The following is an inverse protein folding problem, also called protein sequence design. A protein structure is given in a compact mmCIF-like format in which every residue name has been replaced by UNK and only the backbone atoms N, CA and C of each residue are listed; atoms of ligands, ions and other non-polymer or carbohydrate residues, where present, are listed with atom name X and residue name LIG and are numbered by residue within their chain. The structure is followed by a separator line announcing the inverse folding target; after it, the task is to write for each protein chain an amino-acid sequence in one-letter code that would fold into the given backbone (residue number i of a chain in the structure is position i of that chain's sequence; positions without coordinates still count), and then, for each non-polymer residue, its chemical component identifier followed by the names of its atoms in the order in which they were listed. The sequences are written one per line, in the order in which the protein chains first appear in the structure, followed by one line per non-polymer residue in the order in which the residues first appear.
data_IF_346797491293
#
_entry.id   IF_346797491293
#
_cell.length_a   1.000
_cell.length_b   1.000
_cell.length_c   1.000
_cell.angle_alpha   90.00
_cell.angle_beta   90.00
_cell.angle_gamma   90.00
#
_symmetry.space_group_name_H-M   'P 1'
#
loop_
_entity.id
_entity.type
_entity.pdbx_description
1 polymer ?
#
# COMPACT_ATOMS: atom_id res chain seq x y z
N UNK A 1 5.76 -9.73 -22.37
CA UNK A 1 6.51 -10.65 -22.92
C UNK A 1 5.97 -11.80 -23.37
N UNK A 2 4.51 -12.12 -23.59
CA UNK A 2 4.41 -13.18 -24.07
C UNK A 2 2.95 -12.75 -25.17
N UNK A 3 3.26 -11.77 -25.97
CA UNK A 3 2.69 -10.73 -27.04
C UNK A 3 3.82 -11.40 -27.96
N UNK A 4 2.71 -11.45 -29.21
CA UNK A 4 3.06 -11.76 -31.01
C UNK A 4 3.17 -13.68 -31.10
N UNK A 5 3.46 -13.28 -32.24
CA UNK A 5 4.31 -14.66 -32.94
C UNK A 5 5.68 -15.72 -32.49
N UNK A 6 5.19 -16.61 -32.68
CA UNK A 6 6.56 -17.15 -32.94
C UNK A 6 6.45 -18.00 -34.33
N UNK A 7 7.69 -17.66 -34.88
CA UNK A 7 7.31 -17.94 -36.31
C UNK A 7 8.25 -19.14 -36.76
N UNK A 8 9.21 -19.71 -35.49
CA UNK A 8 10.24 -21.04 -35.65
C UNK A 8 10.34 -21.79 -34.22
N UNK A 9 10.09 -22.72 -33.96
CA UNK A 9 10.51 -23.12 -33.06
C UNK A 9 10.57 -24.47 -33.02
N UNK A 10 11.44 -25.29 -33.56
CA UNK A 10 11.43 -26.99 -34.01
C UNK A 10 12.12 -27.64 -32.74
N UNK A 11 12.60 -26.63 -31.38
CA UNK A 11 12.70 -27.93 -30.43
C UNK A 11 11.60 -27.41 -29.50
N UNK A 12 10.56 -26.39 -29.65
CA UNK A 12 10.14 -26.38 -28.49
C UNK A 12 10.34 -25.50 -27.44
N UNK A 13 11.59 -25.45 -26.96
CA UNK A 13 12.62 -24.76 -26.13
C UNK A 13 11.78 -22.94 -26.06
N UNK A 14 11.86 -22.90 -26.65
CA UNK A 14 11.59 -20.88 -26.93
C UNK A 14 9.66 -20.51 -26.26
N UNK A 15 9.14 -21.69 -26.84
CA UNK A 15 7.27 -22.03 -26.80
C UNK A 15 7.22 -22.50 -25.21
N UNK A 16 8.49 -23.43 -24.71
CA UNK A 16 8.28 -24.03 -23.30
C UNK A 16 8.35 -22.74 -22.14
N UNK A 17 9.41 -22.04 -22.40
CA UNK A 17 9.68 -20.89 -21.89
C UNK A 17 8.91 -19.50 -21.76
N UNK A 18 8.67 -19.19 -23.21
CA UNK A 18 7.77 -18.50 -22.93
C UNK A 18 6.60 -18.67 -22.33
N UNK A 19 6.08 -19.84 -22.39
CA UNK A 19 4.68 -20.16 -21.13
C UNK A 19 4.84 -20.41 -20.34
N UNK A 20 6.13 -20.25 -19.47
CA UNK A 20 6.48 -19.97 -18.24
C UNK A 20 6.46 -18.46 -17.42
N UNK A 21 6.37 -17.46 -18.52
CA UNK A 21 6.19 -16.38 -18.22
C UNK A 21 4.71 -15.77 -19.17
N UNK A 22 3.63 -16.50 -19.12
CA UNK A 22 2.07 -16.30 -19.15
C UNK A 22 2.08 -16.04 -18.28
N UNK A 23 2.30 -16.14 -17.16
CA UNK A 23 1.79 -15.40 -16.10
C UNK A 23 2.88 -15.54 -15.19
N UNK A 24 2.68 -14.16 -14.13
CA UNK A 24 3.45 -13.84 -12.46
C UNK A 24 3.60 -14.94 -11.88
N UNK A 25 4.76 -15.89 -11.37
CA UNK A 25 4.78 -16.54 -10.48
C UNK A 25 4.41 -16.19 -9.06
N UNK A 26 3.25 -17.16 -8.88
CA UNK A 26 2.52 -16.49 -7.66
C UNK A 26 3.11 -15.87 -6.23
N UNK A 27 4.33 -16.50 -5.78
CA UNK A 27 4.62 -15.55 -4.46
C UNK A 27 4.76 -13.91 -4.87
N UNK A 28 5.38 -13.42 -6.64
CA UNK A 28 5.40 -12.20 -7.15
C UNK A 28 4.09 -11.64 -7.04
N UNK A 29 3.22 -12.46 -7.36
CA UNK A 29 1.65 -11.91 -7.46
C UNK A 29 0.88 -11.64 -6.42
N UNK A 30 1.34 -12.71 -5.86
CA UNK A 30 0.60 -12.26 -4.15
C UNK A 30 1.59 -10.41 -3.36
N UNK A 31 2.79 -10.65 -3.29
CA UNK A 31 3.10 -10.04 -3.38
C UNK A 31 3.33 -8.35 -3.67
N UNK A 32 2.82 -8.25 -4.58
CA UNK A 32 2.19 -7.22 -5.55
C UNK A 32 0.66 -7.07 -5.47
N UNK A 33 0.35 -7.87 -5.07
CA UNK A 33 -1.55 -7.97 -4.96
C UNK A 33 -1.27 -7.23 -3.74
N UNK A 34 -1.10 -7.72 -2.26
CA UNK A 34 0.01 -7.20 -1.21
C UNK A 34 -0.17 -5.69 -0.98
N UNK A 35 0.82 -5.01 -1.73
CA UNK A 35 1.34 -3.32 -2.20
C UNK A 35 -0.16 -2.95 -2.72
N UNK A 36 -0.50 -3.54 -3.96
CA UNK A 36 -1.80 -3.02 -4.57
C UNK A 36 -2.87 -1.91 -3.50
N UNK A 37 -3.16 -3.59 -2.81
CA UNK A 37 -4.44 -3.40 -1.52
C UNK A 37 -3.89 -2.51 -0.65
N UNK A 38 -2.93 -2.27 -0.07
CA UNK A 38 -2.34 -1.01 1.04
C UNK A 38 -2.30 -0.17 -0.06
N UNK A 39 -2.04 0.47 -0.70
CA UNK A 39 -2.34 1.41 -2.10
C UNK A 39 -3.58 2.14 -2.33
N UNK A 40 -4.26 1.00 -2.40
CA UNK A 40 -5.65 1.64 -2.26
C UNK A 40 -6.56 1.74 -1.24
N UNK A 41 -6.25 1.43 0.10
CA UNK A 41 -6.76 1.69 1.21
C UNK A 41 -6.24 2.47 1.90
N UNK A 42 -4.92 3.06 1.60
CA UNK A 42 -4.11 4.41 2.01
C UNK A 42 -4.91 5.47 1.07
N UNK A 43 -4.85 5.49 -0.75
CA UNK A 43 -5.77 6.72 -0.91
C UNK A 43 -7.10 6.55 -0.97
N UNK A 44 -7.45 5.74 -1.01
CA UNK A 44 -9.01 5.60 -1.22
C UNK A 44 -10.02 5.57 0.44
N UNK A 45 -9.57 4.77 1.62
CA UNK A 45 -10.29 4.68 2.48
C UNK A 45 -9.89 5.42 3.70
N UNK A 46 -8.50 6.06 3.18
CA UNK A 46 -7.78 6.85 4.53
C UNK A 46 -7.94 8.50 3.84
N UNK A 47 -6.71 8.76 3.01
CA UNK A 47 -6.63 9.92 2.82
C UNK A 47 -7.53 10.77 2.14
N UNK A 48 -8.29 10.05 0.97
CA UNK A 48 -9.53 10.64 0.42
C UNK A 48 -10.75 11.61 1.67
N UNK A 49 -11.02 10.68 2.42
CA UNK A 49 -12.07 11.42 3.36
C UNK A 49 -11.44 12.39 4.18
N UNK A 50 -10.02 12.92 4.09
CA UNK A 50 -9.48 13.49 5.13
C UNK A 50 -8.92 14.92 4.30
N UNK A 51 -8.70 14.67 2.77
CA UNK A 51 -8.79 15.84 1.95
C UNK A 51 -9.95 16.33 1.93
N UNK A 52 -10.91 15.54 1.51
CA UNK A 52 -12.51 16.12 1.65
C UNK A 52 -12.88 16.84 2.94
N UNK A 53 -12.78 16.22 3.92
CA UNK A 53 -12.73 17.43 5.40
C UNK A 53 -12.04 18.42 5.39
N UNK A 54 -10.75 18.86 4.94
CA UNK A 54 -9.97 20.02 4.14
C UNK A 54 -10.29 20.85 3.04
N UNK A 55 -11.43 20.68 2.54
CA UNK A 55 -11.56 21.24 1.32
C UNK A 55 -10.08 21.26 0.46
N UNK A 56 -9.47 20.26 0.41
CA UNK A 56 -8.12 20.26 -0.61
C UNK A 56 -8.44 19.77 -1.84
N UNK A 57 -8.44 20.06 -2.39
CA UNK A 57 -8.90 19.94 -3.73
C UNK A 57 -7.57 18.75 -4.65
N UNK A 58 -6.44 19.39 -4.76
CA UNK A 58 -5.72 18.93 -5.13
C UNK A 58 -5.05 17.35 -4.89
N UNK A 59 -5.01 17.52 -3.17
CA UNK A 59 -4.97 15.79 -2.68
C UNK A 59 -6.33 14.98 -2.95
N UNK A 60 -7.49 15.64 -3.08
CA UNK A 60 -8.58 14.79 -3.49
C UNK A 60 -8.19 14.02 -5.09
N UNK A 61 -7.82 14.93 -6.07
CA UNK A 61 -7.68 14.19 -7.46
C UNK A 61 -6.40 13.37 -7.21
N UNK A 62 -5.49 13.97 -6.14
CA UNK A 62 -4.65 12.69 -6.60
C UNK A 62 -4.70 11.55 -5.97
N UNK A 63 -5.23 11.56 -5.07
CA UNK A 63 -5.95 10.09 -4.16
C UNK A 63 -6.91 9.46 -5.26
N UNK A 64 -7.95 10.10 -5.36
CA UNK A 64 -8.67 9.68 -6.57
C UNK A 64 -7.80 8.86 -7.86
N UNK A 65 -6.95 9.52 -8.21
CA UNK A 65 -5.85 8.85 -9.37
C UNK A 65 -5.24 7.50 -8.87
N UNK A 66 -4.60 7.77 -7.82
CA UNK A 66 -4.20 6.65 -7.36
C UNK A 66 -4.74 5.66 -6.81
N UNK A 67 -5.61 5.69 -5.96
CA UNK A 67 -7.17 5.01 -5.90
C UNK A 67 -7.55 4.06 -7.14
N UNK A 68 -7.57 4.87 -8.23
CA UNK A 68 -8.05 4.22 -9.36
C UNK A 68 -7.02 3.05 -9.93
N UNK A 69 -5.60 3.64 -10.11
CA UNK A 69 -4.77 2.88 -10.28
C UNK A 69 -4.42 1.81 -9.51
N UNK A 70 -4.74 1.88 -8.24
CA UNK A 70 -4.02 0.93 -7.54
C UNK A 70 -5.21 -0.32 -7.98
N UNK A 71 -6.40 0.25 -7.93
CA UNK A 71 -7.91 -0.69 -7.72
C UNK A 71 -7.90 -1.92 -9.04
N UNK A 72 -7.13 -0.83 -10.37
CA UNK A 72 -7.21 -1.50 -11.46
C UNK A 72 -6.23 -2.50 -11.51
N UNK A 73 -4.83 -2.42 -10.74
CA UNK A 73 -3.71 -3.45 -10.59
C UNK A 73 -4.47 -4.67 -9.25
N UNK A 74 -5.18 -4.39 -8.99
CA UNK A 74 -5.59 -5.30 -8.22
C UNK A 74 -6.41 -6.33 -8.96
N UNK A 75 -7.48 -5.52 -10.16
CA UNK A 75 -7.93 -6.27 -10.95
C UNK A 75 -7.67 -7.21 -11.43
N UNK A 76 -6.34 -6.81 -12.06
CA UNK A 76 -5.37 -7.61 -12.82
C UNK A 76 -5.28 -8.54 -12.02
N UNK A 77 -4.33 -8.69 -11.14
CA UNK A 77 -3.60 -9.49 -10.49
C UNK A 77 -4.23 -10.56 -9.64
N UNK A 78 -5.92 -10.07 -9.53
CA UNK A 78 -6.63 -11.35 -9.13
C UNK A 78 -7.64 -12.01 -10.47
N UNK A 79 -7.43 -11.18 -11.61
CA UNK A 79 -7.74 -12.01 -12.87
C UNK A 79 -6.39 -13.17 -13.76
N UNK A 80 -5.14 -13.07 -12.43
CA UNK A 80 -4.13 -13.46 -13.05
C UNK A 80 -2.92 -13.15 -14.34
N UNK A 81 -3.36 -12.18 -15.06
CA UNK A 81 -2.65 -10.86 -15.89
C UNK A 81 -2.40 -10.16 -15.75
N UNK A 82 -1.16 -9.66 -16.53
CA UNK A 82 -0.29 -8.77 -16.95
C UNK A 82 -1.43 -7.25 -16.87
N UNK A 83 -0.90 -6.60 -15.98
CA UNK A 83 -1.55 -5.19 -16.26
C UNK A 83 -0.97 -4.70 -17.68
N UNK A 84 -1.75 -4.09 -18.57
CA UNK A 84 -1.10 -3.23 -19.55
C UNK A 84 0.07 -1.88 -18.81
N UNK A 85 0.22 -0.86 -19.89
CA UNK A 85 0.50 0.07 -20.02
C UNK A 85 -0.49 0.86 -19.82
N UNK A 86 -0.48 2.62 -18.92
CA UNK A 86 -1.49 3.01 -18.81
C UNK A 86 -2.66 3.20 -19.21
N UNK A 87 -2.24 3.49 -20.66
CA UNK A 87 -3.21 4.45 -21.71
C UNK A 87 -4.55 2.95 -22.36
N UNK A 88 -3.65 1.68 -21.85
CA UNK A 88 -5.20 0.62 -21.86
C UNK A 88 -5.40 -0.06 -20.96
N UNK A 89 -5.03 0.63 -19.61
CA UNK A 89 -5.65 -0.27 -18.35
C UNK A 89 -7.17 -0.50 -18.00
N UNK A 90 -7.26 0.83 -18.28
CA UNK A 90 -9.28 0.58 -18.36
C UNK A 90 -9.68 0.11 -19.09
N UNK A 91 -9.28 -0.14 -20.45
CA UNK A 91 -9.96 -1.06 -21.73
C UNK A 91 -9.35 -2.26 -21.43
N UNK A 92 -8.50 -2.56 -21.32
CA UNK A 92 -8.19 -4.19 -21.06
C UNK A 92 -9.04 -4.87 -19.65
N UNK A 93 -9.34 -4.18 -18.79
CA UNK A 93 -10.10 -4.93 -17.69
C UNK A 93 -12.01 -5.31 -18.39
N UNK A 94 -11.75 -4.67 -19.70
CA UNK A 94 -13.25 -5.65 -20.28
C UNK A 94 -12.87 -7.13 -20.68
N UNK A 95 -12.02 -7.78 -20.96
CA UNK A 95 -11.40 -8.94 -20.64
C UNK A 95 -11.57 -9.94 -19.10
N UNK A 96 -11.73 -9.09 -17.77
CA UNK A 96 -11.95 -9.74 -16.93
C UNK A 96 -13.03 -11.30 -16.73
N UNK A 97 -12.18 -11.78 -16.03
CA UNK A 97 -13.20 -12.75 -15.75
C UNK A 97 -13.89 -13.05 -14.46
N UNK A 98 -13.41 -12.37 -13.43
CA UNK A 98 -13.53 -11.85 -11.93
C UNK A 98 -13.33 -10.23 -12.25
N UNK A 99 -14.09 -10.40 -10.99
CA UNK A 99 -14.96 -8.54 -11.06
C UNK A 99 -15.69 -7.76 -11.64
N UNK A 100 -15.96 -8.67 -12.96
CA UNK A 100 -16.35 -8.43 -13.92
C UNK A 100 -17.37 -6.35 -14.12
N UNK A 101 -17.78 -6.18 -12.99
CA UNK A 101 -18.58 -5.00 -13.10
C UNK A 101 -17.20 -3.67 -12.27
N UNK A 102 -15.84 -4.23 -11.91
CA UNK A 102 -15.08 -3.25 -11.98
C UNK A 102 -14.72 -2.69 -12.71
N UNK A 103 -14.99 -2.27 -13.74
CA UNK A 103 -14.79 -1.28 -15.10
C UNK A 103 -15.75 -0.36 -14.77
N UNK A 104 -16.81 -0.61 -14.94
CA UNK A 104 -17.91 0.26 -14.96
C UNK A 104 -18.06 1.17 -13.58
N UNK A 105 -17.67 0.20 -12.34
CA UNK A 105 -17.20 0.64 -10.99
C UNK A 105 -16.42 2.29 -11.40
N UNK A 106 -14.95 2.02 -11.92
CA UNK A 106 -13.71 2.26 -11.85
C UNK A 106 -14.45 4.10 -13.06
N UNK A 107 -15.33 3.58 -13.82
CA UNK A 107 -16.03 4.69 -15.34
C UNK A 107 -16.56 5.42 -14.58
N UNK A 108 -17.37 5.23 -13.19
CA UNK A 108 -18.83 5.91 -13.02
C UNK A 108 -17.73 7.27 -11.80
N UNK A 109 -17.28 6.58 -11.30
CA UNK A 109 -16.36 6.98 -9.94
C UNK A 109 -15.64 8.72 -10.97
N UNK A 110 -14.81 7.77 -12.07
CA UNK A 110 -13.91 9.20 -12.75
C UNK A 110 -14.75 10.06 -13.35
N UNK A 111 -16.15 9.94 -13.58
CA UNK A 111 -17.26 10.85 -14.48
C UNK A 111 -17.50 11.58 -12.91
N UNK A 112 -17.25 11.73 -11.89
CA UNK A 112 -17.42 12.92 -10.89
C UNK A 112 -16.27 13.51 -10.40
N UNK A 113 -16.96 15.26 -10.13
CA UNK A 113 -15.81 16.07 -9.52
C UNK A 113 -15.35 15.61 -8.37
N UNK A 114 -14.17 15.61 -7.92
CA UNK A 114 -13.73 14.90 -6.88
C UNK A 114 -13.87 15.78 -5.95
N UNK A 115 -14.55 16.18 -5.39
CA UNK A 115 -15.56 17.08 -4.34
C UNK A 115 -16.61 16.64 -3.65
N UNK A 116 -17.11 15.94 -4.86
CA UNK A 116 -18.47 15.13 -4.91
C UNK A 116 -18.58 14.63 -3.34
N UNK A 117 -19.98 14.56 -2.69
CA UNK A 117 -19.74 13.85 -1.55
C UNK A 117 -20.15 11.90 -1.37
N UNK A 118 -20.34 11.60 -2.75
CA UNK A 118 -20.58 10.11 -2.94
C UNK A 118 -19.27 9.45 -2.62
N UNK A 119 -18.28 10.07 -3.17
CA UNK A 119 -17.12 9.74 -3.93
C UNK A 119 -17.01 8.20 -2.45
N UNK A 120 -16.82 8.70 -1.32
CA UNK A 120 -15.89 7.91 -0.10
C UNK A 120 -17.69 7.05 -0.03
N UNK A 121 -18.55 6.92 -0.48
CA UNK A 121 -19.50 5.72 -0.45
C UNK A 121 -19.04 4.87 -1.74
N UNK A 122 -18.91 5.39 -2.66
CA UNK A 122 -18.61 4.60 -3.68
C UNK A 122 -16.52 3.75 -3.70
N UNK A 123 -15.91 4.34 -3.30
CA UNK A 123 -14.60 3.88 -2.48
C UNK A 123 -15.16 2.76 -1.76
N UNK A 124 -16.07 2.76 -1.04
CA UNK A 124 -16.51 1.75 0.54
C UNK A 124 -16.70 0.41 -0.68
N UNK A 125 -17.97 0.97 -1.82
CA UNK A 125 -18.64 -0.46 -2.51
C UNK A 125 -17.45 -1.34 -2.84
N UNK A 126 -16.33 -0.26 -3.81
CA UNK A 126 -15.39 -1.14 -4.59
C UNK A 126 -14.54 -1.72 -3.54
N UNK A 127 -13.78 -1.50 -2.38
CA UNK A 127 -13.53 -2.16 -1.69
C UNK A 127 -14.38 -3.19 -1.22
N UNK A 128 -15.27 -3.46 -0.95
CA UNK A 128 -16.10 -4.40 -0.28
C UNK A 128 -16.20 -5.40 -1.57
N UNK A 129 -16.66 -5.04 -2.98
CA UNK A 129 -16.26 -5.52 -4.07
C UNK A 129 -15.06 -7.02 -4.41
N UNK A 130 -14.05 -5.79 -3.97
CA UNK A 130 -12.86 -6.10 -4.07
C UNK A 130 -12.45 -7.41 -2.98
N UNK A 131 -12.87 -7.13 -1.64
CA UNK A 131 -12.45 -7.77 -0.18
C UNK A 131 -13.56 -9.87 -0.88
N UNK A 132 -14.72 -9.16 -1.43
CA UNK A 132 -15.51 -10.71 -1.88
C UNK A 132 -14.96 -11.63 -2.52
N UNK A 133 -14.14 -10.98 -4.02
CA UNK A 133 -13.52 -11.69 -4.39
C UNK A 133 -12.08 -12.18 -3.58
N UNK A 134 -11.35 -11.43 -3.26
CA UNK A 134 -10.31 -11.93 -2.38
C UNK A 134 -10.30 -12.99 -0.63
N UNK A 135 -12.44 -13.12 -0.54
CA UNK A 135 -12.26 -13.96 0.20
C UNK A 135 -12.67 -15.56 -1.01
N UNK A 136 -13.24 -15.20 -2.15
CA UNK A 136 -13.68 -16.44 -3.25
C UNK A 136 -12.44 -16.38 -3.29
N UNK A 137 -11.64 -16.33 -3.33
CA UNK A 137 -9.98 -17.08 -3.62
C UNK A 137 -9.31 -17.44 -2.69
N UNK A 138 -9.89 -17.46 -1.50
CA UNK A 138 -9.04 -17.62 -0.49
C UNK A 138 -7.60 -17.00 0.04
N UNK A 139 -7.96 -15.78 -0.62
CA UNK A 139 -6.57 -15.11 -0.08
C UNK A 139 -7.05 -14.00 1.12
N UNK A 140 -8.07 -14.06 1.97
CA UNK A 140 -8.01 -13.57 3.27
C UNK A 140 -9.31 -14.32 3.91
N UNK A 141 -9.25 -14.38 4.93
CA UNK A 141 -10.23 -15.52 6.38
C UNK A 141 -11.17 -13.65 6.77
N UNK A 142 -10.33 -12.93 6.54
CA UNK A 142 -11.65 -11.53 7.73
C UNK A 142 -12.32 -10.79 6.47
N UNK A 143 -13.60 -10.24 7.42
CA UNK A 143 -14.70 -9.35 6.71
C UNK A 143 -14.68 -8.20 7.08
N UNK A 144 -13.02 -7.51 7.94
CA UNK A 144 -12.58 -6.12 8.04
C UNK A 144 -12.60 -5.64 6.41
N UNK A 145 -13.30 -4.59 6.63
CA UNK A 145 -13.59 -3.54 5.10
C UNK A 145 -12.55 -2.73 4.61
N UNK A 146 -11.60 -2.18 5.91
CA UNK A 146 -10.25 -2.23 5.63
C UNK A 146 -9.06 -2.61 4.60
N UNK A 147 -9.22 -2.17 3.57
CA UNK A 147 -8.54 -3.01 2.89
C UNK A 147 -6.61 -3.23 3.19
N UNK A 148 -6.27 -2.28 4.30
CA UNK A 148 -4.59 -2.50 4.32
C UNK A 148 -4.65 -4.03 5.19
N UNK A 149 -5.98 -4.03 6.01
CA UNK A 149 -5.38 -5.39 7.31
C UNK A 149 -5.77 -6.97 5.89
N UNK A 150 -6.40 -6.52 4.97
CA UNK A 150 -6.02 -7.60 4.14
C UNK A 150 -4.71 -7.85 3.77
N UNK A 151 -3.95 -7.23 3.34
CA UNK A 151 -2.43 -7.20 3.04
C UNK A 151 -1.35 -8.80 4.04
N UNK A 152 -1.60 -8.42 5.36
CA UNK A 152 -1.19 -9.54 6.48
C UNK A 152 -1.46 -10.98 5.94
N UNK A 153 -2.92 -11.00 5.71
CA UNK A 153 -3.58 -12.07 5.34
C UNK A 153 -2.98 -13.07 3.42
N UNK A 154 -2.46 -11.94 2.84
CA UNK A 154 -2.09 -12.21 1.08
C UNK A 154 -0.77 -12.47 1.79
N UNK A 155 0.17 -11.80 2.12
CA UNK A 155 1.54 -11.98 2.59
C UNK A 155 1.79 -13.39 3.30
N UNK A 156 1.28 -14.02 4.33
CA UNK A 156 1.29 -14.98 5.22
C UNK A 156 1.18 -15.90 4.05
N UNK A 157 0.02 -15.97 3.15
CA UNK A 157 -0.12 -17.07 2.18
C UNK A 157 1.20 -17.51 0.97
N UNK A 158 1.95 -16.21 0.93
CA UNK A 158 3.14 -16.18 -0.37
C UNK A 158 4.12 -16.65 0.97
N UNK A 159 4.08 -16.01 2.18
CA UNK A 159 5.53 -16.88 2.71
C UNK A 159 5.28 -18.17 3.06
N UNK A 160 3.81 -19.17 3.15
CA UNK A 160 3.60 -20.61 2.72
C UNK A 160 4.08 -21.23 1.86
N UNK A 161 3.40 -20.65 0.66
CA UNK A 161 4.05 -20.87 -0.72
C UNK A 161 5.96 -20.96 -0.97
N UNK A 162 6.29 -19.98 -0.28
CA UNK A 162 7.51 -19.79 -0.32
C UNK A 162 8.44 -21.15 0.19
N UNK A 163 8.04 -21.64 1.48
CA UNK A 163 8.31 -22.65 2.30
C UNK A 163 8.14 -24.08 1.66
N UNK A 164 7.36 -24.19 0.71
CA UNK A 164 6.71 -25.47 0.81
C UNK A 164 6.79 -25.84 -0.61
N UNK A 165 7.73 -24.96 -1.72
CA UNK A 165 8.37 -25.33 -3.07
C UNK A 165 9.75 -25.99 -3.31
N UNK A 166 10.24 -25.90 -1.88
CA UNK A 166 11.53 -25.91 -1.26
C UNK A 166 12.29 -25.13 -2.88
N UNK A 167 12.20 -23.98 -3.05
CA UNK A 167 12.86 -22.98 -3.11
C UNK A 167 13.93 -23.13 -2.79
N UNK A 168 14.96 -23.20 -2.92
CA UNK A 168 16.36 -22.94 -1.84
C UNK A 168 16.34 -21.45 -1.70
N UNK A 169 15.17 -20.92 -1.38
CA UNK A 169 14.92 -19.92 -0.11
C UNK A 169 15.70 -20.43 0.93
N UNK A 170 16.58 -20.28 1.36
CA UNK A 170 17.11 -20.53 2.74
C UNK A 170 15.97 -20.29 3.73
N UNK A 171 15.67 -20.81 4.82
CA UNK A 171 14.56 -19.76 5.42
C UNK A 171 15.01 -18.90 6.08
N UNK A 172 16.15 -18.26 5.93
CA UNK A 172 17.10 -17.44 5.77
C UNK A 172 16.59 -16.50 4.01
N UNK A 173 15.61 -15.79 3.62
CA UNK A 173 15.50 -15.11 2.71
C UNK A 173 14.59 -13.76 3.19
N UNK A 174 13.32 -14.81 3.57
CA UNK A 174 12.09 -13.37 3.96
C UNK A 174 12.38 -13.08 5.25
N UNK A 175 12.41 -14.16 6.68
CA UNK A 175 12.75 -13.95 7.76
C UNK A 175 14.60 -13.93 8.11
N UNK A 176 15.73 -14.15 6.71
CA UNK A 176 16.70 -13.50 7.20
C UNK A 176 16.85 -12.09 5.94
N UNK A 177 15.68 -11.74 5.66
CA UNK A 177 15.77 -10.00 5.30
C UNK A 177 15.42 -9.60 6.06
N UNK A 178 14.62 -10.10 7.33
CA UNK A 178 14.25 -9.76 8.55
C UNK A 178 15.16 -10.08 9.46
N UNK A 179 16.04 -11.12 9.61
CA UNK A 179 16.92 -11.14 10.87
C UNK A 179 18.61 -10.66 10.01
N UNK A 180 18.67 -10.58 9.14
CA UNK A 180 19.80 -9.63 8.38
C UNK A 180 19.41 -8.50 9.03
N UNK A 181 18.37 -7.74 9.85
CA UNK A 181 18.30 -6.42 9.76
C UNK A 181 18.94 -7.12 11.35
N UNK A 182 20.03 -6.58 11.72
CA UNK A 182 20.46 -6.63 13.14
C UNK A 182 19.87 -5.97 14.06
N UNK A 183 19.40 -7.32 15.58
CA UNK A 183 18.40 -7.22 16.46
C UNK A 183 18.48 -5.62 16.76
N UNK A 184 19.72 -5.39 16.78
CA UNK A 184 20.21 -3.73 17.17
C UNK A 184 18.98 -2.79 16.07
N UNK A 185 19.06 -3.08 14.88
CA UNK A 185 17.93 -2.31 13.54
C UNK A 185 16.66 -2.22 14.23
N UNK A 186 16.38 -3.74 14.50
CA UNK A 186 14.44 -3.67 15.02
C UNK A 186 14.47 -3.09 16.33
N UNK A 187 15.20 -3.13 17.43
CA UNK A 187 15.63 -2.24 18.57
C UNK A 187 15.41 -0.90 18.01
N UNK A 188 16.36 -0.09 17.28
CA UNK A 188 16.51 0.95 16.77
C UNK A 188 14.78 1.54 16.36
N UNK A 189 14.00 0.99 15.37
CA UNK A 189 12.83 0.90 14.99
C UNK A 189 12.22 1.06 15.74
N UNK A 190 11.95 0.14 17.01
CA UNK A 190 11.12 -0.09 17.82
C UNK A 190 10.75 1.27 18.87
N UNK A 191 11.83 1.48 19.24
CA UNK A 191 12.65 2.80 20.03
C UNK A 191 11.81 3.73 18.98
N UNK A 192 12.16 4.16 17.72
CA UNK A 192 12.11 5.51 16.90
C UNK A 192 10.71 5.59 16.76
N UNK A 193 9.85 4.24 16.65
CA UNK A 193 8.37 4.31 16.67
C UNK A 193 7.67 4.59 17.90
N UNK A 194 8.23 3.89 19.02
CA UNK A 194 7.61 4.40 20.14
C UNK A 194 8.17 5.73 20.81
N UNK A 195 9.27 6.79 20.60
CA UNK A 195 9.01 8.02 20.55
C UNK A 195 8.70 8.87 19.53
N UNK A 196 8.91 8.55 18.44
CA UNK A 196 7.62 9.23 17.12
C UNK A 196 6.15 8.99 18.00
N UNK A 197 5.35 7.83 18.83
CA UNK A 197 4.28 7.85 19.14
C UNK A 197 4.11 9.17 20.24
N UNK A 198 5.14 8.75 20.88
CA UNK A 198 4.77 9.80 22.55
C UNK A 198 5.13 11.24 21.91
N UNK A 199 5.62 11.46 20.50
CA UNK A 199 5.51 12.70 20.26
C UNK A 199 3.88 13.34 19.79
N UNK A 200 3.88 12.03 18.40
CA UNK A 200 2.82 12.14 17.76
C UNK A 200 1.30 12.48 19.05
N UNK A 201 1.39 11.82 19.66
CA UNK A 201 0.04 12.11 20.77
C UNK A 201 0.08 14.00 21.22
N UNK A 202 1.05 14.12 21.03
CA UNK A 202 0.71 15.49 21.40
C UNK A 202 0.82 16.46 20.70
N UNK A 203 1.24 16.13 18.93
CA UNK A 203 0.85 16.97 17.99
C UNK A 203 -0.55 17.65 17.64
N UNK A 204 -0.45 18.93 17.40
CA UNK A 204 -1.84 18.93 17.12
C UNK A 204 -1.76 19.77 15.23
N UNK A 205 -2.92 19.49 15.20
CA UNK A 205 -3.04 19.66 12.92
C UNK A 205 -4.39 20.47 13.02
N UNK A 206 -4.46 21.33 11.98
CA UNK A 206 -5.42 22.23 11.72
C UNK A 206 -6.73 21.78 12.54
N UNK A 207 -6.93 20.30 12.23
CA UNK A 207 -8.57 19.77 12.95
C UNK A 207 -8.57 19.25 14.13
N UNK A 208 -7.82 19.40 15.06
CA UNK A 208 -7.45 18.71 16.15
C UNK A 208 -6.81 17.44 15.78
N UNK A 209 -6.86 16.30 16.99
CA UNK A 209 -6.16 15.01 17.14
C UNK A 209 -6.52 14.48 15.93
N UNK A 210 -5.54 13.84 15.23
CA UNK A 210 -5.88 13.53 13.98
C UNK A 210 -6.36 11.37 14.61
N UNK A 211 -7.21 10.71 13.93
CA UNK A 211 -7.81 9.23 13.91
C UNK A 211 -6.43 8.73 14.34
N UNK A 212 -5.05 8.32 14.12
CA UNK A 212 -4.22 7.60 13.77
C UNK A 212 -3.55 7.75 15.57
N UNK A 213 -3.71 8.85 15.66
CA UNK A 213 -3.53 8.79 17.40
C UNK A 213 -4.22 8.12 18.37
N UNK A 214 -5.11 7.38 18.01
CA UNK A 214 -6.09 6.73 19.23
C UNK A 214 -6.11 5.27 17.96
N UNK A 215 -5.08 4.36 17.14
CA UNK A 215 -4.84 3.79 16.40
C UNK A 215 -3.44 3.19 16.75
N UNK A 216 -2.94 2.46 17.57
CA UNK A 216 -1.57 2.12 17.48
C UNK A 216 -1.18 1.29 16.44
N UNK A 217 -1.91 0.18 16.25
CA UNK A 217 -1.47 -0.84 15.70
C UNK A 217 -1.36 -0.42 14.03
N UNK A 218 -2.34 0.78 13.71
CA UNK A 218 -2.05 1.19 12.00
C UNK A 218 -0.72 2.25 12.22
N UNK A 219 -0.68 3.00 13.16
CA UNK A 219 0.73 4.04 13.66
C UNK A 219 1.26 2.77 13.39
N UNK A 220 2.34 1.61 14.33
CA UNK A 220 3.34 1.25 14.21
C UNK A 220 2.94 0.28 12.72
N UNK A 221 2.30 -0.06 12.34
CA UNK A 221 2.75 -0.84 10.78
C UNK A 221 3.39 0.28 9.97
N UNK A 222 2.75 1.44 9.88
CA UNK A 222 2.91 2.42 9.34
C UNK A 222 4.01 3.07 9.04
N UNK A 223 4.35 3.19 10.38
CA UNK A 223 6.08 3.73 10.61
C UNK A 223 7.06 2.51 10.49
N UNK A 224 7.46 1.84 11.32
CA UNK A 224 7.42 0.06 10.85
C UNK A 224 8.11 0.26 9.83
N UNK A 225 7.25 0.30 8.62
CA UNK A 225 7.32 -0.22 7.02
C UNK A 225 8.07 0.86 6.37
N UNK A 226 8.36 2.50 7.18
CA UNK A 226 9.06 3.73 6.38
C UNK A 226 10.76 3.50 7.03
N UNK A 227 10.70 2.80 8.35
CA UNK A 227 12.30 2.57 8.88
C UNK A 227 13.21 1.82 9.02
N UNK A 228 12.10 0.60 8.29
CA UNK A 228 12.87 -0.80 7.95
C UNK A 228 13.43 0.06 6.75
N UNK A 229 13.28 0.56 5.43
CA UNK A 229 14.14 1.33 4.41
C UNK A 229 15.71 1.79 4.98
N UNK A 230 15.52 2.29 5.51
CA UNK A 230 16.92 3.00 6.74
C UNK A 230 17.66 2.01 7.26
N UNK A 231 19.06 2.45 6.77
CA UNK A 231 21.07 2.16 7.40
C UNK A 231 20.30 2.41 8.95
N UNK A 232 21.42 1.95 9.51
CA UNK A 232 21.55 1.28 10.80
C UNK A 232 22.08 2.90 11.39
N UNK A 233 23.30 2.99 10.61
CA UNK A 233 23.38 4.19 11.01
C UNK A 233 22.50 5.59 11.07
N UNK A 234 21.88 5.61 10.38
CA UNK A 234 20.46 7.18 9.83
C UNK A 234 19.68 6.47 11.13
N UNK A 235 19.25 5.18 11.54
CA UNK A 235 17.61 5.13 12.06
C UNK A 235 18.79 5.73 14.16
N UNK A 236 19.90 5.22 14.07
CA UNK A 236 20.66 5.43 15.28
C UNK A 236 20.66 7.16 15.52
N UNK A 237 21.01 7.61 14.45
CA UNK A 237 21.46 9.30 14.34
C UNK A 237 20.03 10.17 14.54
N UNK A 238 18.95 9.37 13.91
CA UNK A 238 17.53 10.18 13.82
C UNK A 238 16.47 9.62 15.43
N UNK A 239 17.32 8.91 16.25
CA UNK A 239 17.05 8.22 17.32
C UNK A 239 17.46 9.27 18.43
N UNK A 240 18.56 9.82 18.32
CA UNK A 240 19.12 10.51 19.02
C UNK A 240 19.00 11.76 19.10
N UNK A 241 18.36 12.33 17.69
CA UNK A 241 17.75 13.53 17.82
C UNK A 241 16.78 13.48 18.10
N UNK A 242 15.89 12.44 18.15
CA UNK A 242 14.24 12.28 18.83
C UNK A 242 14.53 12.34 20.12
N UNK A 243 15.33 11.96 20.73
CA UNK A 243 15.50 11.51 22.48
C UNK A 243 16.45 13.29 22.53
N UNK A 244 17.20 13.47 22.24
CA UNK A 244 17.31 14.91 22.12
C UNK A 244 16.72 16.29 22.27
N UNK A 245 16.01 16.19 21.35
CA UNK A 245 14.80 16.82 20.82
C UNK A 245 13.52 16.69 22.25
N UNK A 246 13.24 16.05 22.49
CA UNK A 246 12.07 15.43 23.59
C UNK A 246 12.77 15.97 24.77
N UNK A 247 14.28 15.52 25.51
CA UNK A 247 14.70 16.00 26.37
C UNK A 247 14.25 17.84 26.16
N UNK A 248 14.89 18.31 25.45
CA UNK A 248 14.55 19.83 25.56
C UNK A 248 13.70 20.23 25.31
N UNK A 249 12.71 19.73 25.59
CA UNK A 249 10.89 19.70 25.32
C UNK A 249 10.53 20.54 23.92
N UNK A 250 11.52 19.86 22.76
CA UNK A 250 11.25 20.28 20.97
C UNK A 250 10.25 18.67 20.89
N UNK A 251 9.18 18.90 20.27
CA UNK A 251 8.66 17.91 19.35
C UNK A 251 9.34 18.17 17.95
N UNK A 252 10.50 17.12 17.28
CA UNK A 252 10.13 17.45 16.01
C UNK A 252 9.26 16.74 14.77
N UNK A 253 8.47 16.00 15.42
CA UNK A 253 7.24 15.30 14.68
C UNK A 253 6.37 16.42 14.32
N UNK A 254 6.15 16.94 15.73
CA UNK A 254 5.05 18.32 15.13
C UNK A 254 5.74 19.35 14.39
N UNK A 255 6.99 19.87 14.58
CA UNK A 255 8.27 20.62 13.57
C UNK A 255 7.79 20.09 12.06
N UNK A 256 8.24 18.41 12.28
CA UNK A 256 7.87 18.17 10.66
C UNK A 256 6.59 18.30 9.99
N UNK A 257 5.54 18.27 11.18
CA UNK A 257 4.20 18.67 10.08
C UNK A 257 3.85 20.21 9.73
N UNK A 258 4.63 21.15 11.07
CA UNK A 258 4.50 22.28 10.98
C UNK A 258 5.35 23.05 9.24
N UNK A 259 6.37 22.65 9.33
CA UNK A 259 7.81 22.86 8.10
C UNK A 259 7.12 22.21 6.60
N UNK A 260 6.04 21.67 6.89
CA UNK A 260 5.36 21.27 5.47
C UNK A 260 3.93 22.18 5.23
N UNK A 261 3.90 22.89 6.00
CA UNK A 261 3.07 24.21 6.52
C UNK A 261 3.82 25.45 6.05
N UNK A 262 4.88 25.66 5.79
CA UNK A 262 5.57 26.57 5.11
C UNK A 262 4.78 26.50 3.44
N UNK A 263 5.09 25.84 2.56
CA UNK A 263 4.01 25.27 1.19
C UNK A 263 2.82 25.02 1.23
N UNK A 264 2.22 24.58 2.23
CA UNK A 264 1.01 24.09 2.16
C UNK A 264 -0.46 25.06 2.83
N UNK A 265 0.23 26.04 3.92
CA UNK A 265 -0.58 26.77 4.45
C UNK A 265 0.40 28.01 5.19
N UNK A 266 1.04 28.55 4.09
CA UNK A 266 2.01 29.90 4.90
C UNK A 266 1.77 30.98 5.40
N UNK A 267 0.05 31.63 5.40
CA UNK A 267 -0.54 32.42 6.46
C UNK A 267 -0.91 31.72 7.45
N UNK A 268 -0.71 30.44 7.98
CA UNK A 268 -0.90 29.53 9.37
C UNK A 268 0.47 29.59 10.30
N UNK A 269 1.48 29.69 9.00
CA UNK A 269 3.13 28.57 9.55
C UNK A 269 4.11 30.37 9.99
N UNK A 270 3.37 31.27 10.67
CA UNK A 270 3.66 32.23 10.85
C UNK A 270 4.50 32.36 12.33
#
# INVERSE_FOLDING_TARGET
AVNGAIFTDELGEFTRRREDFSQYPEPVRLFRLARALSKMAQAGQYNYSRAQKRGDLGMMYSSLAEFVQATAEVGYLLNRSYMPFYKWRIRGMEQFKRLKKLKSMLEHLMKKTADSAEIPDEIGVICAYVLEELKVQNLTKSSESFLDVQKEFVLHRMRELLKTKKMPIKEDTMDTLLKDMSENKKTLVDQIVAEEWKQFQKARNEGGEAECQHNWPTFEIMRKSQFYTWDEDVLSSYLDDLTQAARIGWNIVAEKYARMMEHTAPNQYR
#
